data_IF_508389822903
#
_entry.id   IF_508389822903
#
_cell.length_a   1.000
_cell.length_b   1.000
_cell.length_c   1.000
_cell.angle_alpha   90.00
_cell.angle_beta   90.00
_cell.angle_gamma   90.00
#
_symmetry.space_group_name_H-M   'P 1'
#
loop_
_entity.id
_entity.type
_entity.pdbx_description
1 polymer ?
#
# COMPACT_ATOMS: atom_id res chain seq x y z
N UNK A 1 -20.93 -1.01 -7.03
CA UNK A 1 -19.99 0.08 -6.82
C UNK A 1 -19.57 -0.27 -5.84
N UNK A 2 -18.22 -0.15 -5.93
CA UNK A 2 -17.68 -0.60 -4.56
C UNK A 2 -17.39 1.54 -4.08
N UNK A 3 -17.76 1.46 -2.70
CA UNK A 3 -17.55 2.93 -2.13
C UNK A 3 -16.19 3.72 -2.11
N UNK A 4 -15.83 4.36 -2.62
CA UNK A 4 -14.51 4.76 -3.00
C UNK A 4 -13.88 5.07 -0.90
N UNK A 5 -15.10 5.23 -0.45
CA UNK A 5 -14.30 5.30 1.12
C UNK A 5 -14.33 3.81 1.71
N UNK A 6 -14.49 2.89 0.69
CA UNK A 6 -14.56 1.58 1.69
C UNK A 6 -12.92 1.64 0.99
N UNK A 7 -12.39 1.80 -0.63
CA UNK A 7 -11.12 1.58 -0.85
C UNK A 7 -10.15 2.39 -0.20
N UNK A 8 -10.02 3.47 0.19
CA UNK A 8 -9.44 4.39 1.12
C UNK A 8 -9.39 3.73 2.76
N UNK A 9 -10.32 3.00 3.18
CA UNK A 9 -9.88 2.06 4.27
C UNK A 9 -9.12 0.85 4.26
N UNK A 10 -9.65 0.20 3.45
CA UNK A 10 -8.82 -1.15 2.47
C UNK A 10 -6.98 -0.91 2.80
N UNK A 11 -6.53 0.45 2.10
CA UNK A 11 -5.36 0.56 1.59
C UNK A 11 -5.12 1.73 2.99
N UNK A 12 -5.58 2.09 3.86
CA UNK A 12 -5.37 2.90 5.14
C UNK A 12 -4.89 1.47 5.74
N UNK A 13 -5.38 0.53 6.00
CA UNK A 13 -5.62 -1.22 6.82
C UNK A 13 -4.54 -1.98 6.13
N UNK A 14 -3.87 -1.90 4.76
CA UNK A 14 -2.96 -2.67 4.26
C UNK A 14 -1.55 -1.82 4.78
N UNK A 15 -1.32 -0.39 4.67
CA UNK A 15 -0.51 0.41 5.11
C UNK A 15 -0.07 0.47 6.23
N UNK A 16 -1.28 -0.07 7.33
CA UNK A 16 -0.76 -0.40 8.62
C UNK A 16 -0.07 -2.35 8.91
N UNK A 17 -0.59 -2.65 8.20
CA UNK A 17 0.06 -4.10 8.09
C UNK A 17 1.68 -3.68 7.79
N UNK A 18 2.01 -3.26 6.92
CA UNK A 18 3.31 -3.19 6.18
C UNK A 18 4.24 -1.69 7.19
N UNK A 19 3.57 -1.84 8.02
CA UNK A 19 4.31 -1.19 9.23
C UNK A 19 5.70 -1.81 10.22
N UNK A 20 5.97 -2.84 9.67
CA UNK A 20 6.93 -3.44 10.00
C UNK A 20 7.97 -2.65 10.73
N UNK A 21 8.82 -2.72 11.94
CA UNK A 21 9.65 -1.82 12.88
C UNK A 21 10.68 -2.32 12.52
N UNK A 22 12.17 -2.05 11.88
CA UNK A 22 13.54 -2.41 11.82
C UNK A 22 13.95 -2.98 12.63
N UNK A 23 13.77 -3.13 14.04
CA UNK A 23 14.21 -4.11 15.12
C UNK A 23 13.27 -5.55 14.87
N UNK A 24 12.10 -5.31 14.10
CA UNK A 24 11.68 -6.71 14.09
C UNK A 24 12.43 -7.50 12.70
N UNK A 25 12.84 -6.63 11.35
CA UNK A 25 13.26 -7.35 10.38
C UNK A 25 14.99 -7.89 11.18
N UNK A 26 15.70 -6.65 12.40
CA UNK A 26 17.04 -6.90 12.30
C UNK A 26 16.97 -6.95 14.10
N UNK A 27 16.69 -8.01 14.54
CA UNK A 27 16.23 -7.99 16.22
C UNK A 27 17.46 -7.96 16.82
N UNK A 28 18.65 -7.91 15.93
CA UNK A 28 20.44 -8.14 16.64
C UNK A 28 21.20 -7.61 15.46
N UNK A 29 22.36 -6.57 15.67
CA UNK A 29 23.34 -6.62 14.92
C UNK A 29 23.85 -7.50 14.23
N UNK A 30 23.76 -9.18 14.47
CA UNK A 30 24.11 -10.50 14.36
C UNK A 30 23.40 -11.21 13.10
N UNK A 31 21.83 -10.76 13.56
CA UNK A 31 20.45 -11.92 12.99
C UNK A 31 19.66 -10.43 12.29
N UNK A 32 18.68 -11.09 10.73
CA UNK A 32 18.44 -11.04 10.32
C UNK A 32 16.87 -12.24 10.61
N UNK A 33 16.03 -11.44 11.05
CA UNK A 33 14.70 -11.66 10.58
C UNK A 33 14.11 -12.54 9.12
N UNK A 34 14.34 -13.99 8.42
CA UNK A 34 13.64 -13.55 7.55
C UNK A 34 12.21 -14.19 7.02
N UNK A 35 11.59 -14.43 8.36
CA UNK A 35 10.38 -14.66 8.26
C UNK A 35 9.62 -12.80 8.19
N UNK A 36 10.26 -12.45 9.14
CA UNK A 36 9.47 -10.91 9.40
C UNK A 36 9.42 -10.27 7.67
N UNK A 37 11.43 -10.54 7.06
CA UNK A 37 11.19 -10.07 6.03
C UNK A 37 10.15 -10.56 5.32
N UNK A 38 9.87 -11.51 5.16
CA UNK A 38 9.01 -12.50 3.94
C UNK A 38 7.44 -11.70 4.30
N UNK A 39 7.20 -11.51 5.49
CA UNK A 39 5.91 -10.86 5.61
C UNK A 39 5.87 -9.53 5.51
N UNK A 40 6.87 -8.80 5.71
CA UNK A 40 6.99 -7.63 5.30
C UNK A 40 6.70 -7.16 3.23
N UNK A 41 7.41 -8.24 2.53
CA UNK A 41 7.34 -8.40 1.36
C UNK A 41 5.91 -8.65 1.02
N UNK A 42 4.98 -9.54 1.65
CA UNK A 42 3.77 -9.96 1.58
C UNK A 42 2.98 -8.98 1.49
N UNK A 43 3.03 -8.02 2.50
CA UNK A 43 2.47 -6.65 3.13
C UNK A 43 2.22 -5.80 2.12
N UNK A 44 3.84 -5.38 1.63
CA UNK A 44 4.33 -4.40 0.60
C UNK A 44 3.32 -4.74 -0.76
N UNK A 45 2.98 -6.19 -1.08
CA UNK A 45 2.66 -6.52 -2.13
C UNK A 45 1.27 -6.66 -2.28
N UNK A 46 0.23 -6.70 -0.74
CA UNK A 46 -0.90 -6.41 -0.50
C UNK A 46 -1.36 -4.85 -0.26
N UNK A 47 -0.08 -4.12 -0.23
CA UNK A 47 -0.90 -2.77 0.29
C UNK A 47 -0.79 -1.62 -1.35
N UNK A 48 0.08 -2.63 -1.88
CA UNK A 48 0.60 -2.16 -3.84
C UNK A 48 -0.58 -2.50 -4.43
N UNK A 49 -0.93 -3.25 -4.10
CA UNK A 49 -2.66 -4.15 -4.88
C UNK A 49 -3.94 -3.11 -4.60
N UNK A 50 -3.70 -2.79 -2.91
CA UNK A 50 -5.02 -2.06 -2.21
C UNK A 50 -5.20 -0.92 -3.18
N UNK A 51 -3.49 -0.17 -3.19
CA UNK A 51 -3.30 1.41 -3.67
C UNK A 51 -3.66 1.09 -5.73
N UNK A 52 -3.66 0.27 -6.18
CA UNK A 52 -4.06 0.35 -7.70
C UNK A 52 -4.98 0.17 -7.49
N UNK A 53 -5.85 -0.42 -7.04
CA UNK A 53 -7.48 -0.57 -6.76
C UNK A 53 -7.78 0.74 -6.75
N UNK A 54 -7.56 1.36 -5.48
CA UNK A 54 -8.22 2.50 -5.24
C UNK A 54 -8.02 3.49 -6.48
N UNK A 55 -6.77 3.87 -7.01
CA UNK A 55 -6.53 4.62 -7.89
C UNK A 55 -7.16 4.58 -9.46
N UNK A 56 -7.25 3.00 -10.09
CA UNK A 56 -8.12 2.85 -10.77
C UNK A 56 -9.68 3.12 -10.53
N UNK A 57 -10.22 2.91 -9.54
CA UNK A 57 -11.75 3.30 -9.18
C UNK A 57 -11.73 4.63 -9.50
N UNK A 58 -10.85 5.67 -8.72
CA UNK A 58 -10.36 7.56 -9.31
C UNK A 58 -10.50 7.54 -10.68
N UNK A 59 -9.52 6.97 -11.72
CA UNK A 59 -9.55 7.20 -13.20
C UNK A 59 -10.98 6.87 -13.47
N UNK A 60 -11.44 5.61 -13.12
CA UNK A 60 -13.15 5.12 -13.99
C UNK A 60 -13.96 6.07 -13.39
N UNK A 61 -14.21 6.61 -11.90
CA UNK A 61 -15.18 7.54 -11.53
C UNK A 61 -15.13 8.94 -12.30
N UNK A 62 -13.74 9.05 -12.55
CA UNK A 62 -13.43 10.66 -12.95
C UNK A 62 -13.28 10.91 -14.08
N UNK A 63 -13.09 9.75 -15.12
CA UNK A 63 -12.89 9.47 -16.35
C UNK A 63 -11.45 10.38 -16.77
N UNK A 64 -10.59 10.28 -15.76
CA UNK A 64 -9.07 10.92 -16.14
C UNK A 64 -8.21 9.42 -16.26
N UNK A 65 -6.94 10.09 -16.59
CA UNK A 65 -6.18 8.76 -17.42
C UNK A 65 -5.02 8.90 -16.09
N UNK A 66 -3.93 7.54 -15.82
CA UNK A 66 -2.85 7.61 -14.89
C UNK A 66 -2.02 9.05 -14.30
N UNK A 67 -1.50 9.35 -15.67
CA UNK A 67 -1.56 10.56 -15.79
C UNK A 67 -1.60 11.96 -15.54
N UNK A 68 -2.70 12.07 -15.42
CA UNK A 68 -3.57 13.10 -14.79
C UNK A 68 -3.63 13.17 -13.42
N UNK A 69 -4.39 11.76 -12.99
CA UNK A 69 -4.05 11.61 -11.84
C UNK A 69 -2.96 11.95 -10.93
N UNK A 70 -1.73 11.48 -11.74
CA UNK A 70 -0.75 11.70 -11.02
C UNK A 70 -0.16 13.45 -10.81
N UNK A 71 -0.39 14.04 -11.91
CA UNK A 71 0.04 15.58 -12.15
C UNK A 71 -1.25 15.97 -10.95
N UNK A 72 -2.14 15.98 -10.47
CA UNK A 72 -3.37 16.10 -9.35
C UNK A 72 -2.28 16.02 -8.21
N UNK A 73 -1.72 14.89 -7.92
CA UNK A 73 -0.73 14.63 -6.89
C UNK A 73 0.16 14.95 -6.36
N UNK A 74 1.01 15.70 -6.94
CA UNK A 74 1.94 16.76 -6.60
C UNK A 74 1.31 18.17 -6.06
N UNK A 75 1.98 18.75 -4.99
CA UNK A 75 1.89 19.93 -4.39
C UNK A 75 2.30 21.34 -4.99
#
# INVERSE_FOLDING_TARGET
MTDGRHLVAQVREAAARHSSSWEALVPSSFEVNLDAEAAEEEAYVEMALAKRALRDHICDVYGISIRELSSLAMP
#
